data_IF_906167499683
#
_entry.id   IF_906167499683
#
_cell.length_a   1.000
_cell.length_b   1.000
_cell.length_c   1.000
_cell.angle_alpha   90.00
_cell.angle_beta   90.00
_cell.angle_gamma   90.00
#
_symmetry.space_group_name_H-M   'P 1'
#
loop_
_entity.id
_entity.type
_entity.pdbx_description
1 polymer ?
#
# COMPACT_ATOMS: atom_id res chain seq x y z
N UNK A 1 -15.61 14.39 -5.51
CA UNK A 1 -15.31 13.73 -6.59
C UNK A 1 -15.44 12.93 -5.77
N UNK A 2 -16.62 11.91 -5.32
CA UNK A 2 -16.60 10.04 -4.98
C UNK A 2 -16.52 9.45 -5.78
N UNK A 3 -14.83 9.53 -6.48
CA UNK A 3 -14.42 8.13 -7.16
C UNK A 3 -15.62 6.57 -6.53
N UNK A 4 -16.42 6.24 -7.28
CA UNK A 4 -17.33 5.43 -7.09
C UNK A 4 -16.36 4.18 -7.87
N UNK A 5 -16.05 3.46 -6.97
CA UNK A 5 -15.42 1.61 -7.58
C UNK A 5 -17.02 1.39 -8.72
N UNK A 6 -15.71 1.04 -10.44
CA UNK A 6 -16.62 0.50 -11.14
C UNK A 6 -16.59 -0.97 -10.65
N UNK A 7 -17.61 -1.32 -10.61
CA UNK A 7 -18.27 -2.64 -9.80
C UNK A 7 -19.07 -2.72 -11.60
N UNK A 8 -18.48 -3.66 -12.32
CA UNK A 8 -18.85 -4.05 -14.02
C UNK A 8 -19.60 -5.05 -13.73
N UNK A 9 -21.11 -5.61 -13.86
CA UNK A 9 -21.34 -6.47 -13.80
C UNK A 9 -21.02 -7.68 -14.76
N UNK A 10 -21.53 -8.54 -14.34
CA UNK A 10 -20.84 -9.74 -15.90
C UNK A 10 -21.77 -9.95 -16.85
N UNK A 11 -21.85 -10.02 -17.93
CA UNK A 11 -22.41 -10.51 -18.62
C UNK A 11 -23.61 -11.65 -18.65
N UNK A 12 -24.60 -11.67 -18.28
CA UNK A 12 -25.79 -12.61 -17.48
C UNK A 12 -26.27 -12.43 -16.54
N UNK A 13 -25.31 -11.62 -15.62
CA UNK A 13 -25.61 -11.14 -14.20
C UNK A 13 -27.04 -10.20 -14.23
N UNK A 14 -27.97 -10.31 -13.30
CA UNK A 14 -28.86 -9.59 -12.95
C UNK A 14 -28.21 -9.05 -11.59
N UNK A 15 -28.43 -7.72 -12.03
CA UNK A 15 -28.31 -6.80 -10.39
C UNK A 15 -29.10 -6.01 -10.26
N UNK A 16 -29.73 -6.49 -8.61
CA UNK A 16 -30.63 -5.36 -8.44
C UNK A 16 -30.08 -5.12 -6.68
N UNK A 17 -30.68 -3.91 -5.99
CA UNK A 17 -30.45 -3.35 -4.53
C UNK A 17 -31.65 -3.39 -4.49
N UNK A 18 -31.69 -4.23 -2.55
CA UNK A 18 -33.02 -4.19 -1.87
C UNK A 18 -32.77 -3.51 -0.51
N UNK A 19 -33.76 -3.77 0.50
CA UNK A 19 -33.42 -3.29 1.94
C UNK A 19 -33.94 -4.59 1.94
N UNK A 20 -32.35 -4.82 3.31
CA UNK A 20 -32.51 -6.40 4.33
C UNK A 20 -33.58 -6.00 5.48
N UNK A 21 -33.87 -6.67 6.35
CA UNK A 21 -35.22 -6.48 7.54
C UNK A 21 -33.94 -5.48 8.27
N UNK A 22 -33.38 -5.21 8.53
CA UNK A 22 -32.31 -3.53 9.20
C UNK A 22 -32.63 -2.60 8.41
N UNK A 23 -32.94 -2.45 7.29
CA UNK A 23 -33.64 -1.29 6.69
C UNK A 23 -31.78 -0.69 5.54
N UNK A 24 -31.10 -1.55 5.97
CA UNK A 24 -29.66 -1.67 5.12
C UNK A 24 -29.54 -1.78 3.55
N UNK A 25 -29.44 -1.13 2.72
CA UNK A 25 -29.18 -1.49 1.64
C UNK A 25 -28.53 -2.46 0.62
N UNK A 26 -28.55 -3.52 0.23
CA UNK A 26 -27.95 -4.93 -0.19
C UNK A 26 -27.86 -4.72 -1.62
N UNK A 27 -26.37 -5.02 -2.17
CA UNK A 27 -26.92 -5.66 -3.62
C UNK A 27 -26.93 -7.12 -3.76
N UNK A 28 -27.79 -7.28 -4.84
CA UNK A 28 -28.53 -8.74 -5.06
C UNK A 28 -27.34 -8.84 -6.63
N UNK A 29 -27.20 -10.24 -6.69
CA UNK A 29 -26.38 -10.65 -7.93
C UNK A 29 -27.16 -12.45 -8.32
N UNK A 30 -27.78 -12.11 -9.13
CA UNK A 30 -28.44 -13.16 -9.95
C UNK A 30 -28.00 -13.93 -10.95
N UNK A 31 -28.02 -14.97 -11.01
CA UNK A 31 -27.53 -15.32 -12.75
C UNK A 31 -28.47 -17.13 -12.92
N UNK A 32 -29.66 -17.08 -13.34
CA UNK A 32 -30.56 -18.46 -13.16
C UNK A 32 -30.76 -18.92 -11.63
N UNK A 33 -30.56 -20.21 -11.29
CA UNK A 33 -31.18 -20.39 -10.00
C UNK A 33 -29.96 -20.10 -8.89
N UNK A 34 -28.81 -19.10 -9.27
CA UNK A 34 -28.31 -18.67 -8.53
C UNK A 34 -27.99 -17.58 -7.89
N UNK A 35 -27.81 -16.98 -6.66
CA UNK A 35 -28.20 -15.84 -6.10
C UNK A 35 -27.30 -15.57 -5.03
N UNK A 36 -26.66 -14.42 -4.81
CA UNK A 36 -25.60 -14.19 -4.13
C UNK A 36 -26.21 -12.63 -3.49
N UNK A 37 -26.11 -12.83 -1.96
CA UNK A 37 -26.52 -11.08 -1.37
C UNK A 37 -24.75 -10.29 -1.17
N UNK A 38 -24.68 -9.18 -1.39
CA UNK A 38 -23.44 -8.55 -1.06
C UNK A 38 -23.88 -7.56 -0.15
N UNK A 39 -23.38 -7.16 1.37
CA UNK A 39 -23.54 -6.46 2.37
C UNK A 39 -21.86 -5.49 2.37
N UNK A 40 -21.77 -4.04 1.97
CA UNK A 40 -20.35 -3.55 2.18
C UNK A 40 -20.70 -2.98 3.46
N UNK A 41 -19.24 -2.74 3.76
CA UNK A 41 -18.83 -2.19 5.36
C UNK A 41 -17.71 -1.61 5.17
N UNK A 42 -17.56 -0.52 5.44
CA UNK A 42 -16.19 0.45 5.42
C UNK A 42 -15.70 0.90 6.81
N UNK A 43 -14.67 1.14 6.79
CA UNK A 43 -14.12 1.95 8.59
C UNK A 43 -12.42 1.88 8.20
N UNK A 44 -12.09 3.11 9.03
CA UNK A 44 -11.12 4.08 8.24
C UNK A 44 -10.18 4.11 10.09
N UNK A 45 -8.65 4.05 10.12
CA UNK A 45 -8.37 4.71 11.14
C UNK A 45 -6.68 5.08 10.97
N UNK A 46 -6.51 6.17 11.13
CA UNK A 46 -5.31 6.96 10.91
C UNK A 46 -4.27 6.52 12.33
N UNK A 47 -2.94 6.53 12.10
CA UNK A 47 -1.96 6.24 12.85
C UNK A 47 -1.25 7.21 13.27
N UNK A 48 0.10 7.29 14.50
CA UNK A 48 0.26 8.51 15.26
C UNK A 48 1.64 9.17 14.29
N UNK A 49 1.81 8.38 12.86
CA UNK A 49 2.87 9.25 12.15
C UNK A 49 2.17 9.97 10.63
N UNK A 50 0.48 10.25 10.64
CA UNK A 50 -0.08 10.43 9.63
C UNK A 50 -0.52 9.85 8.68
N UNK A 51 -0.18 8.19 8.77
CA UNK A 51 -0.70 7.45 7.78
C UNK A 51 -2.17 7.18 7.78
N UNK A 52 -3.02 6.68 7.31
CA UNK A 52 -4.21 5.96 6.94
C UNK A 52 -4.25 4.59 6.21
N UNK A 53 -5.34 4.03 7.21
CA UNK A 53 -5.70 2.66 6.58
C UNK A 53 -7.32 3.04 6.08
N UNK A 54 -7.75 2.61 5.67
CA UNK A 54 -9.75 2.05 5.53
C UNK A 54 -9.55 0.87 5.01
N UNK A 55 -10.46 -0.25 5.54
CA UNK A 55 -10.78 -1.27 5.10
C UNK A 55 -12.16 -1.41 4.08
N UNK A 56 -12.52 -1.53 3.16
CA UNK A 56 -13.72 -1.76 2.89
C UNK A 56 -13.92 -3.22 2.44
N UNK A 57 -14.71 -3.75 3.08
CA UNK A 57 -15.28 -5.02 3.45
C UNK A 57 -16.54 -5.41 1.93
N UNK A 58 -16.89 -6.32 1.40
CA UNK A 58 -18.07 -7.01 0.79
C UNK A 58 -17.99 -8.06 1.32
N UNK A 59 -19.20 -8.69 2.03
CA UNK A 59 -19.71 -9.77 2.76
C UNK A 59 -20.63 -10.30 2.00
N UNK A 60 -20.28 -11.65 1.72
CA UNK A 60 -20.84 -12.42 0.72
C UNK A 60 -21.66 -13.35 0.85
N UNK A 61 -23.07 -13.03 0.89
CA UNK A 61 -23.88 -14.69 1.31
C UNK A 61 -24.33 -14.96 0.33
N UNK A 62 -23.59 -15.97 -0.18
CA UNK A 62 -23.47 -17.48 -1.27
C UNK A 62 -24.38 -18.84 -0.44
N UNK A 63 -25.33 -18.89 -0.65
CA UNK A 63 -26.50 -20.37 -0.14
C UNK A 63 -25.57 -21.77 -0.70
N UNK A 64 -24.48 -21.44 -2.45
CA UNK A 64 -24.38 -22.54 -2.45
C UNK A 64 -22.78 -22.75 -2.54
N UNK A 65 -22.02 -21.75 -1.51
CA UNK A 65 -20.71 -21.69 -0.60
C UNK A 65 -20.73 -22.77 0.36
N UNK A 66 -19.76 -23.51 0.75
CA UNK A 66 -19.61 -23.81 1.93
C UNK A 66 -18.89 -23.21 3.29
N UNK A 67 -18.77 -22.00 2.91
CA UNK A 67 -18.17 -21.08 3.59
C UNK A 67 -18.44 -19.68 3.20
N UNK A 68 -18.72 -19.22 4.55
CA UNK A 68 -18.42 -17.46 4.43
C UNK A 68 -17.54 -17.04 3.41
N UNK A 69 -17.76 -15.96 3.14
CA UNK A 69 -16.90 -14.96 1.51
C UNK A 69 -17.55 -13.30 2.03
N UNK A 70 -15.69 -13.07 1.92
CA UNK A 70 -15.63 -11.57 1.77
C UNK A 70 -14.65 -10.77 1.34
N UNK A 71 -14.49 -10.09 0.48
CA UNK A 71 -13.55 -9.18 -0.50
C UNK A 71 -13.60 -8.42 0.22
N UNK A 72 -12.20 -8.17 0.63
CA UNK A 72 -11.75 -6.59 1.42
C UNK A 72 -10.66 -5.95 0.54
N UNK A 73 -11.09 -4.45 0.68
CA UNK A 73 -10.19 -3.64 -0.16
C UNK A 73 -9.57 -3.06 1.00
N UNK A 74 -8.29 -2.89 0.65
CA UNK A 74 -7.22 -2.34 1.87
C UNK A 74 -6.91 -1.29 1.16
N UNK A 75 -7.29 0.28 1.37
CA UNK A 75 -6.52 1.37 1.35
C UNK A 75 -5.42 1.86 2.19
N UNK A 76 -4.20 2.06 1.81
CA UNK A 76 -3.37 3.07 2.86
C UNK A 76 -3.37 4.34 2.04
N UNK A 77 -2.94 5.29 2.94
CA UNK A 77 -1.63 6.41 2.44
C UNK A 77 -0.68 6.22 3.84
N UNK A 78 0.53 5.97 3.15
CA UNK A 78 1.71 6.60 3.73
C UNK A 78 2.67 7.56 3.58
N UNK A 79 3.10 8.51 4.31
CA UNK A 79 3.61 9.54 4.43
C UNK A 79 4.94 9.97 3.74
N UNK A 80 5.85 10.22 2.90
CA UNK A 80 6.76 9.90 2.58
C UNK A 80 8.02 9.96 3.54
N UNK A 81 7.93 10.70 4.71
CA UNK A 81 8.76 11.43 5.20
C UNK A 81 9.62 12.07 4.99
N UNK A 82 9.72 12.99 3.35
CA UNK A 82 10.68 13.27 2.55
C UNK A 82 10.78 14.91 3.82
N UNK A 83 12.60 14.72 4.12
CA UNK A 83 12.64 15.93 4.79
C UNK A 83 14.39 16.42 4.22
N UNK A 84 14.30 17.69 4.17
CA UNK A 84 15.69 18.13 3.88
C UNK A 84 16.53 18.34 5.14
N UNK A 85 17.59 18.56 5.20
CA UNK A 85 18.65 19.34 6.37
C UNK A 85 19.90 19.33 5.59
N UNK A 86 19.80 20.77 5.84
CA UNK A 86 20.95 21.62 5.76
C UNK A 86 22.64 21.26 6.48
N UNK A 87 23.33 21.13 5.87
CA UNK A 87 24.32 20.51 6.54
C UNK A 87 24.64 19.10 7.24
N UNK A 88 24.01 18.26 6.82
CA UNK A 88 23.71 16.66 6.97
C UNK A 88 25.45 16.32 6.97
N UNK A 89 25.98 16.01 8.29
CA UNK A 89 27.12 15.71 8.70
C UNK A 89 27.50 14.05 8.15
N UNK A 90 28.35 14.27 7.65
CA UNK A 90 28.89 12.87 6.95
C UNK A 90 29.63 12.15 7.84
N UNK A 91 29.89 10.82 8.09
CA UNK A 91 30.67 10.10 8.50
C UNK A 91 32.04 10.62 8.42
N UNK A 92 33.26 11.00 8.79
CA UNK A 92 34.49 11.36 8.71
C UNK A 92 35.11 12.82 8.62
N UNK A 93 33.58 13.50 8.25
CA UNK A 93 33.96 14.84 7.77
C UNK A 93 34.59 16.01 9.31
N UNK A 94 35.28 16.06 9.99
CA UNK A 94 35.56 17.05 10.90
C UNK A 94 35.78 18.41 10.68
N UNK A 95 36.21 18.59 9.64
CA UNK A 95 36.37 20.25 8.77
C UNK A 95 35.00 20.75 9.20
N UNK A 96 34.51 21.96 9.65
CA UNK A 96 33.88 22.70 9.72
C UNK A 96 33.65 23.89 8.80
N UNK A 97 34.53 23.32 7.67
CA UNK A 97 34.20 24.48 6.73
C UNK A 97 33.08 24.09 5.55
N UNK A 98 33.27 22.28 5.99
CA UNK A 98 32.61 21.85 4.61
C UNK A 98 30.80 21.38 5.28
N UNK A 99 30.50 21.41 6.86
CA UNK A 99 29.20 21.60 7.26
C UNK A 99 28.27 22.28 6.73
N UNK A 100 29.10 23.81 5.82
CA UNK A 100 28.02 24.16 4.91
C UNK A 100 28.09 24.18 3.50
N UNK A 101 28.88 23.18 3.15
CA UNK A 101 29.00 22.69 1.62
C UNK A 101 28.07 21.28 1.76
N UNK A 102 27.34 20.95 2.41
CA UNK A 102 26.09 19.45 2.48
C UNK A 102 24.77 19.61 2.46
N UNK A 103 23.51 19.11 2.00
CA UNK A 103 22.90 18.63 2.29
C UNK A 103 22.20 17.46 2.58
N UNK A 104 21.53 16.94 3.25
CA UNK A 104 20.52 15.84 3.33
C UNK A 104 19.00 15.77 2.60
N UNK A 105 18.92 14.22 1.73
CA UNK A 105 17.70 14.89 1.41
C UNK A 105 17.09 13.13 1.99
N UNK A 106 16.30 12.93 3.08
CA UNK A 106 15.79 11.83 3.77
C UNK A 106 14.65 11.47 2.39
N UNK A 107 14.63 10.09 2.24
CA UNK A 107 13.50 10.12 1.31
C UNK A 107 12.95 8.60 1.34
N UNK A 108 12.01 8.13 0.98
CA UNK A 108 11.49 6.75 0.95
C UNK A 108 12.11 5.90 0.09
N UNK A 109 12.98 5.03 0.21
CA UNK A 109 13.10 3.83 -0.64
C UNK A 109 12.29 2.78 -0.94
N UNK A 110 11.81 2.19 0.13
CA UNK A 110 10.54 1.46 0.41
C UNK A 110 9.29 1.36 0.74
N UNK A 111 7.94 1.42 0.61
CA UNK A 111 6.96 0.93 1.54
C UNK A 111 6.64 -0.39 1.46
N UNK A 112 6.00 -0.61 2.57
CA UNK A 112 5.30 -1.73 2.60
C UNK A 112 3.75 -1.95 3.85
N UNK A 113 3.02 -2.71 2.92
CA UNK A 113 1.91 -3.11 3.54
C UNK A 113 1.80 -4.46 4.10
N UNK A 114 1.41 -4.76 5.16
CA UNK A 114 1.15 -6.16 5.68
C UNK A 114 -0.32 -6.56 5.98
N UNK A 115 -1.42 -7.37 5.73
CA UNK A 115 -2.43 -7.61 6.19
C UNK A 115 -2.04 -9.40 7.01
N UNK A 116 -2.76 -9.08 8.01
CA UNK A 116 -2.51 -10.51 9.05
C UNK A 116 -4.04 -10.90 9.34
N UNK A 117 -4.20 -11.96 9.28
CA UNK A 117 -5.27 -12.52 9.65
C UNK A 117 -5.26 -12.81 11.66
N UNK A 118 -5.81 -12.77 12.31
CA UNK A 118 -5.72 -12.74 13.76
C UNK A 118 -7.21 -13.08 14.40
N UNK A 119 -7.52 -14.64 14.20
CA UNK A 119 -8.89 -15.94 14.42
C UNK A 119 -8.57 -15.44 16.12
N UNK A 120 -10.09 -15.24 16.24
CA UNK A 120 -10.35 -14.95 17.72
C UNK A 120 -11.33 -16.34 18.02
N UNK A 121 -12.29 -17.07 17.29
CA UNK A 121 -13.04 -17.86 17.50
C UNK A 121 -12.60 -19.02 16.61
N UNK A 122 -12.63 -19.01 15.08
CA UNK A 122 -12.61 -20.02 14.48
C UNK A 122 -11.37 -19.52 13.21
N UNK A 123 -10.71 -20.32 12.57
CA UNK A 123 -9.50 -19.93 11.84
C UNK A 123 -10.16 -19.33 10.40
N UNK A 124 -10.33 -18.01 10.11
CA UNK A 124 -10.54 -17.64 9.30
C UNK A 124 -9.56 -17.14 7.96
N UNK A 125 -9.51 -17.68 7.08
CA UNK A 125 -8.13 -17.70 5.95
C UNK A 125 -7.96 -17.05 4.82
N UNK A 126 -6.85 -16.04 4.49
CA UNK A 126 -6.39 -14.96 3.45
C UNK A 126 -6.43 -16.11 1.96
N UNK A 127 -7.55 -16.55 1.36
CA UNK A 127 -7.46 -17.46 0.06
C UNK A 127 -6.96 -16.85 -0.74
N UNK A 128 -7.00 -15.72 -1.18
CA UNK A 128 -6.17 -14.94 -2.27
C UNK A 128 -6.03 -13.38 -1.88
N UNK A 129 -4.81 -13.24 -2.81
CA UNK A 129 -4.24 -11.40 -2.57
C UNK A 129 -3.95 -10.86 -3.76
N UNK A 130 -4.14 -9.68 -4.23
CA UNK A 130 -3.44 -8.70 -5.16
C UNK A 130 -2.86 -7.75 -4.81
N UNK A 131 -2.00 -7.12 -5.28
CA UNK A 131 -1.73 -7.37 -6.39
C UNK A 131 -0.65 -8.81 -6.67
N UNK A 132 -0.71 -9.79 -7.28
CA UNK A 132 0.23 -10.91 -7.58
C UNK A 132 1.54 -10.76 -8.30
N UNK A 133 2.35 -11.17 -7.75
CA UNK A 133 4.17 -11.65 -8.66
C UNK A 133 4.52 -9.93 -8.38
N UNK A 134 5.42 -9.82 -9.42
CA UNK A 134 6.27 -8.34 -9.32
C UNK A 134 5.23 -7.45 -10.59
N UNK A 135 5.35 -5.97 -10.18
CA UNK A 135 4.59 -4.77 -11.18
C UNK A 135 5.44 -4.23 -11.13
N UNK A 136 5.64 -3.58 -12.41
CA UNK A 136 6.56 -2.68 -12.83
C UNK A 136 6.02 -1.33 -13.79
N UNK A 137 4.41 -1.74 -13.96
CA UNK A 137 3.48 -0.49 -14.34
C UNK A 137 3.35 0.67 -13.47
N UNK A 138 3.92 1.94 -13.73
CA UNK A 138 3.42 2.92 -13.47
C UNK A 138 2.21 3.11 -12.22
N UNK A 139 1.39 2.60 -13.58
CA UNK A 139 0.23 2.80 -12.74
C UNK A 139 -0.19 0.59 -12.41
N UNK A 140 -0.80 -0.18 -11.37
CA UNK A 140 -1.40 -0.90 -11.31
C UNK A 140 -2.67 -0.90 -10.93
N UNK A 141 -3.39 -1.82 -11.47
CA UNK A 141 -4.89 -2.41 -11.88
C UNK A 141 -5.08 -3.44 -11.44
N UNK A 142 -5.84 -4.02 -10.28
CA UNK A 142 -5.90 -5.56 -10.08
C UNK A 142 -7.28 -5.57 -9.64
N UNK A 143 -7.90 -7.30 -10.47
CA UNK A 143 -9.07 -7.10 -10.01
C UNK A 143 -9.32 -8.51 -9.63
N UNK A 144 -9.76 -8.99 -8.21
CA UNK A 144 -10.60 -9.83 -7.40
C UNK A 144 -11.44 -10.29 -8.44
N UNK A 145 -11.71 -11.26 -8.54
CA UNK A 145 -13.32 -12.18 -9.11
C UNK A 145 -13.55 -13.11 -7.88
N UNK A 146 -14.80 -13.24 -8.15
CA UNK A 146 -15.89 -13.89 -7.53
C UNK A 146 -16.94 -14.30 -8.13
N UNK A 147 -17.31 -15.70 -7.84
CA UNK A 147 -17.96 -16.88 -8.96
C UNK A 147 -18.86 -17.55 -7.81
N UNK A 148 -19.97 -17.38 -8.46
CA UNK A 148 -21.29 -18.57 -7.33
C UNK A 148 -20.31 -19.52 -7.26
N UNK A 149 -21.19 -20.08 -5.81
CA UNK A 149 -20.26 -21.45 -5.22
C UNK A 149 -19.21 -21.16 -4.43
N UNK A 150 -18.74 -19.80 -4.03
CA UNK A 150 -17.50 -19.52 -3.74
C UNK A 150 -16.06 -19.72 -4.60
N UNK A 151 -16.10 -19.90 -5.93
CA UNK A 151 -14.82 -19.75 -6.25
C UNK A 151 -14.25 -18.24 -6.65
N UNK A 152 -12.80 -17.91 -6.58
CA UNK A 152 -12.63 -16.73 -6.59
C UNK A 152 -11.20 -16.80 -7.07
N UNK A 153 -10.93 -15.61 -8.41
CA UNK A 153 -9.53 -15.55 -8.96
C UNK A 153 -9.39 -14.46 -8.26
N UNK A 154 -7.85 -13.71 -8.53
CA UNK A 154 -7.15 -12.66 -8.57
C UNK A 154 -5.93 -12.29 -9.50
N UNK A 155 -6.30 -11.84 -10.67
CA UNK A 155 -5.22 -11.50 -11.85
C UNK A 155 -5.25 -9.96 -11.50
N UNK A 156 -3.72 -9.93 -11.86
CA UNK A 156 -3.48 -8.04 -12.06
C UNK A 156 -3.03 -7.99 -13.37
N UNK A 157 -3.87 -8.52 -14.45
CA UNK A 157 -4.08 -8.17 -15.74
C UNK A 157 -5.54 -8.21 -15.72
N UNK A 158 -5.54 -6.80 -17.05
CA UNK A 158 -6.93 -6.48 -17.15
C UNK A 158 -8.21 -7.56 -16.92
N UNK A 159 -9.34 -7.20 -16.30
CA UNK A 159 -10.59 -7.70 -16.26
C UNK A 159 -11.14 -8.42 -17.68
N UNK A 160 -11.05 -9.55 -18.27
CA UNK A 160 -10.88 -10.32 -19.57
C UNK A 160 -10.51 -11.63 -19.91
N UNK A 161 -9.55 -12.03 -18.42
CA UNK A 161 -8.78 -13.24 -18.95
C UNK A 161 -9.21 -14.65 -19.00
N UNK A 162 -10.36 -14.87 -17.89
CA UNK A 162 -11.39 -15.79 -17.98
C UNK A 162 -12.60 -15.43 -17.73
N UNK A 163 -13.72 -15.80 -18.82
CA UNK A 163 -14.86 -15.76 -18.95
C UNK A 163 -15.45 -17.10 -18.32
N UNK A 164 -15.10 -17.23 -16.74
CA UNK A 164 -15.75 -18.25 -16.17
C UNK A 164 -17.31 -18.53 -16.04
N UNK A 165 -17.73 -19.34 -16.57
CA UNK A 165 -19.24 -19.35 -16.64
C UNK A 165 -20.18 -19.08 -15.27
N UNK A 166 -19.27 -19.45 -14.26
CA UNK A 166 -20.03 -18.97 -13.59
C UNK A 166 -19.62 -17.57 -12.02
N UNK A 167 -18.84 -16.69 -13.23
CA UNK A 167 -18.40 -15.41 -11.92
C UNK A 167 -19.38 -14.58 -12.07
N UNK A 168 -19.36 -14.13 -10.66
CA UNK A 168 -20.83 -13.54 -10.19
C UNK A 168 -20.23 -11.89 -10.26
N UNK A 169 -19.56 -11.40 -9.83
CA UNK A 169 -18.88 -10.27 -8.84
C UNK A 169 -17.28 -9.79 -9.27
N UNK A 170 -17.08 -8.85 -9.32
CA UNK A 170 -15.43 -7.94 -9.52
C UNK A 170 -15.44 -7.09 -8.70
N UNK A 171 -14.24 -7.25 -8.59
CA UNK A 171 -13.75 -5.77 -7.34
C UNK A 171 -12.11 -5.42 -8.42
N UNK A 172 -12.32 -4.19 -8.38
CA UNK A 172 -10.69 -3.51 -8.83
C UNK A 172 -10.05 -2.83 -8.63
N UNK A 173 -8.98 -2.98 -7.91
CA UNK A 173 -8.14 -1.31 -7.40
C UNK A 173 -7.31 -1.03 -8.43
N UNK A 174 -6.84 0.14 -8.34
CA UNK A 174 -5.66 0.90 -8.85
C UNK A 174 -5.69 1.98 -8.52
N UNK A 175 -3.67 2.02 -8.41
CA UNK A 175 -2.74 3.07 -7.87
C UNK A 175 -1.70 3.19 -8.85
N UNK A 176 -1.34 4.35 -8.31
CA UNK A 176 -0.09 4.63 -9.35
C UNK A 176 1.57 4.38 -8.07
N UNK A 177 2.40 4.02 -8.68
CA UNK A 177 4.02 3.45 -8.40
C UNK A 177 5.04 4.07 -9.35
N UNK A 178 4.78 5.35 -9.33
CA UNK A 178 6.11 6.22 -10.71
C UNK A 178 7.15 5.66 -9.75
N UNK A 179 8.34 5.26 -10.45
CA UNK A 179 9.73 4.76 -10.27
C UNK A 179 9.98 3.85 -9.09
N UNK A 180 8.54 3.13 -8.57
CA UNK A 180 8.77 1.71 -7.91
C UNK A 180 8.18 0.51 -8.57
N UNK A 181 8.52 -0.45 -7.80
CA UNK A 181 7.89 -1.56 -8.21
C UNK A 181 7.26 -2.53 -7.20
N UNK A 182 5.93 -2.98 -7.15
CA UNK A 182 5.44 -3.43 -6.17
C UNK A 182 5.45 -5.17 -6.38
N UNK A 183 6.10 -6.06 -5.08
CA UNK A 183 6.29 -7.09 -5.31
C UNK A 183 5.64 -7.78 -3.97
N UNK A 184 4.39 -8.96 -4.59
CA UNK A 184 4.23 -9.98 -3.16
C UNK A 184 5.39 -10.88 -2.98
N UNK A 185 5.52 -10.58 -1.58
CA UNK A 185 6.51 -11.50 -0.49
C UNK A 185 6.34 -11.95 0.07
N UNK A 186 5.12 -12.58 0.42
CA UNK A 186 4.59 -13.41 1.14
C UNK A 186 2.94 -13.46 1.05
N UNK A 187 2.35 -14.45 1.02
CA UNK A 187 1.12 -15.02 0.70
C UNK A 187 1.11 -16.27 1.24
N UNK A 188 0.28 -16.40 2.56
CA UNK A 188 0.23 -17.72 3.02
C UNK A 188 -1.83 -17.40 3.59
N UNK A 189 -2.27 -18.38 4.46
CA UNK A 189 -3.98 -18.18 4.92
C UNK A 189 -3.97 -17.19 6.06
N UNK A 190 -2.71 -17.03 6.30
CA UNK A 190 -3.09 -16.13 7.78
C UNK A 190 -2.09 -14.69 7.76
N UNK A 191 -1.33 -14.71 6.51
CA UNK A 191 -0.99 -13.14 6.04
C UNK A 191 -0.55 -12.71 4.35
N UNK A 192 -0.90 -11.65 3.83
CA UNK A 192 -0.50 -10.97 2.94
C UNK A 192 0.44 -10.38 2.64
N UNK A 193 1.96 -9.93 2.21
CA UNK A 193 2.93 -8.60 2.34
C UNK A 193 3.27 -8.37 1.03
N UNK A 194 3.31 -7.27 0.99
CA UNK A 194 3.55 -6.58 -0.41
C UNK A 194 5.19 -5.27 0.18
N UNK A 195 5.54 -5.12 -0.89
CA UNK A 195 6.63 -4.23 -0.86
C UNK A 195 6.76 -3.54 -2.49
N UNK A 196 6.50 -2.19 -2.04
CA UNK A 196 7.09 -1.06 -3.11
C UNK A 196 8.27 -0.37 -2.98
N UNK A 197 9.41 -1.04 -3.67
CA UNK A 197 10.52 -0.57 -3.54
C UNK A 197 10.88 0.51 -4.83
N UNK A 198 11.52 1.42 -4.75
CA UNK A 198 12.11 2.50 -5.65
C UNK A 198 13.29 1.69 -6.52
N UNK A 199 12.90 2.12 -7.44
CA UNK A 199 13.74 1.24 -8.74
C UNK A 199 14.88 2.23 -9.51
N UNK A 200 14.47 3.13 -9.90
CA UNK A 200 14.96 4.16 -10.54
C UNK A 200 14.61 5.41 -11.48
N UNK A 201 15.05 6.31 -11.40
CA UNK A 201 14.63 7.75 -11.40
C UNK A 201 14.80 7.61 -13.04
N UNK A 202 13.68 8.90 -13.27
CA UNK A 202 13.79 8.47 -14.74
C UNK A 202 15.00 9.42 -15.72
N UNK A 203 16.35 9.16 -15.46
CA UNK A 203 17.36 9.63 -15.96
C UNK A 203 18.37 8.13 -15.91
N UNK A 204 18.04 7.12 -14.96
CA UNK A 204 17.90 6.01 -15.49
C UNK A 204 19.33 5.65 -14.02
N UNK A 205 18.87 6.46 -13.05
CA UNK A 205 20.08 6.34 -11.84
C UNK A 205 19.49 5.56 -10.96
N UNK A 206 19.72 4.63 -10.24
CA UNK A 206 19.57 3.81 -9.28
C UNK A 206 20.35 4.34 -7.93
N UNK A 207 19.51 3.52 -6.81
CA UNK A 207 20.63 3.79 -4.73
C UNK A 207 21.85 3.40 -5.26
N UNK A 208 21.96 2.53 -6.22
CA UNK A 208 23.88 1.78 -6.41
C UNK A 208 24.17 2.68 -7.42
N UNK A 209 23.44 3.60 -8.20
CA UNK A 209 24.27 4.46 -9.35
C UNK A 209 25.61 5.15 -8.79
N UNK A 210 27.16 4.80 -9.17
CA UNK A 210 28.15 5.17 -8.80
C UNK A 210 28.68 6.25 -10.15
N UNK A 211 28.79 7.41 -10.25
CA UNK A 211 30.20 7.94 -11.31
C UNK A 211 31.89 8.49 -10.21
N UNK A 212 32.99 7.80 -10.81
CA UNK A 212 33.94 8.22 -9.73
C UNK A 212 34.20 9.31 -9.76
N UNK A 213 33.60 10.65 -10.45
CA UNK A 213 33.76 11.92 -10.45
C UNK A 213 32.30 12.70 -8.92
N UNK A 214 31.44 12.42 -9.84
CA UNK A 214 30.31 12.92 -9.08
C UNK A 214 29.04 12.03 -8.30
N UNK A 215 29.85 10.84 -7.78
CA UNK A 215 29.18 9.75 -6.74
C UNK A 215 27.78 9.43 -7.83
N UNK A 216 26.53 8.59 -6.51
CA UNK A 216 25.52 8.80 -7.04
C UNK A 216 24.83 10.63 -7.37
N UNK A 217 24.12 10.41 -8.71
CA UNK A 217 23.37 11.74 -9.22
C UNK A 217 21.99 11.51 -9.75
N UNK A 218 21.10 10.00 -8.50
CA UNK A 218 19.87 10.03 -8.45
C UNK A 218 19.07 11.69 -8.33
N UNK A 219 19.37 12.54 -7.05
CA UNK A 219 18.63 13.49 -6.69
C UNK A 219 19.72 14.78 -7.32
N UNK A 220 20.72 14.73 -7.94
CA UNK A 220 21.52 16.22 -8.34
C UNK A 220 20.55 16.79 -9.11
N UNK A 221 20.89 17.91 -9.32
CA UNK A 221 20.33 19.00 -10.90
C UNK A 221 20.97 19.42 -11.58
N UNK A 222 22.23 19.48 -10.89
CA UNK A 222 23.91 20.12 -11.99
C UNK A 222 24.98 19.84 -11.12
N UNK A 223 26.00 19.77 -11.83
CA UNK A 223 27.04 18.82 -11.55
C UNK A 223 28.33 19.82 -11.13
N UNK A 224 27.98 21.52 -11.65
CA UNK A 224 28.53 22.80 -11.67
C UNK A 224 27.70 23.97 -10.68
N UNK A 225 26.30 24.10 -10.21
CA UNK A 225 25.75 24.90 -10.60
C UNK A 225 25.97 25.67 -8.98
N UNK A 226 26.16 26.69 -9.50
CA UNK A 226 26.51 27.97 -8.29
C UNK A 226 24.89 28.24 -7.75
N UNK A 227 25.19 27.04 -6.87
CA UNK A 227 23.37 27.30 -5.85
C UNK A 227 24.27 26.70 -4.30
N UNK A 228 23.30 26.78 -3.44
CA UNK A 228 23.28 26.18 -1.83
C UNK A 228 23.02 24.19 -2.29
N UNK A 229 23.58 23.55 -1.60
CA UNK A 229 23.80 22.27 -1.42
C UNK A 229 22.40 21.77 -1.19
N UNK A 230 21.07 22.40 -0.47
CA UNK A 230 20.03 22.11 -0.32
C UNK A 230 19.18 22.67 -1.55
N UNK A 231 19.73 23.30 -2.18
CA UNK A 231 18.67 23.75 -3.74
C UNK A 231 19.19 23.28 -4.92
N UNK A 232 20.39 22.08 -4.61
CA UNK A 232 20.82 21.54 -6.06
C UNK A 232 20.22 20.08 -5.92
N UNK A 233 19.49 19.83 -4.37
CA UNK A 233 18.33 18.55 -4.65
C UNK A 233 17.11 18.64 -5.69
N UNK A 234 17.01 18.00 -6.47
CA UNK A 234 15.77 17.82 -6.75
C UNK A 234 14.29 18.01 -5.92
N UNK A 235 13.44 18.67 -6.21
CA UNK A 235 12.75 18.97 -5.37
C UNK A 235 10.75 18.80 -6.08
N UNK A 236 9.57 18.63 -5.45
CA UNK A 236 8.73 17.92 -5.55
C UNK A 236 8.52 17.49 -6.85
N UNK A 237 7.95 18.10 -8.23
CA UNK A 237 7.79 17.52 -9.29
C UNK A 237 8.97 16.81 -10.09
N UNK A 238 9.93 17.09 -9.85
CA UNK A 238 11.38 16.16 -10.35
C UNK A 238 11.56 15.20 -9.67
N UNK A 239 10.66 14.93 -8.68
CA UNK A 239 11.25 13.03 -7.56
C UNK A 239 9.76 12.65 -8.03
N UNK A 240 9.73 11.59 -8.18
CA UNK A 240 8.31 10.61 -7.94
C UNK A 240 7.06 11.09 -6.86
N UNK A 241 6.17 11.06 -7.12
CA UNK A 241 5.26 11.45 -5.82
C UNK A 241 5.33 10.37 -4.60
N UNK A 242 5.57 9.53 -4.84
CA UNK A 242 5.64 8.84 -3.69
C UNK A 242 7.20 9.26 -3.16
N UNK A 243 8.01 9.69 -3.36
CA UNK A 243 8.93 10.49 -3.02
C UNK A 243 8.49 12.30 -2.55
N UNK A 244 7.90 12.78 -2.96
CA UNK A 244 7.31 14.40 -2.45
C UNK A 244 6.68 14.06 -1.84
N UNK A 245 5.36 13.00 -1.84
CA UNK A 245 3.98 13.00 -0.94
C UNK A 245 4.19 11.80 -0.35
N UNK A 246 3.61 10.91 -0.88
CA UNK A 246 3.93 9.59 0.19
C UNK A 246 3.24 8.44 -1.08
N UNK A 247 2.74 7.47 -0.50
CA UNK A 247 2.22 6.34 -1.26
C UNK A 247 1.03 5.96 -0.67
N UNK A 248 0.04 5.60 -1.68
CA UNK A 248 -1.28 5.59 -1.59
C UNK A 248 -1.87 4.31 -2.09
N UNK A 249 -1.46 3.09 -1.70
CA UNK A 249 -1.72 1.80 -2.23
C UNK A 249 -2.92 0.96 -2.32
N UNK A 250 -3.64 0.27 -3.46
CA UNK A 250 -4.40 -0.34 -2.63
C UNK A 250 -4.55 -1.65 -2.92
N UNK A 251 -4.34 -2.73 -1.94
CA UNK A 251 -4.29 -3.97 -1.38
C UNK A 251 -5.81 -4.85 -1.66
N UNK A 252 -6.02 -6.21 -2.41
CA UNK A 252 -6.95 -6.57 -2.08
C UNK A 252 -6.68 -8.02 -1.32
N UNK A 253 -7.50 -8.70 -0.62
CA UNK A 253 -7.39 -9.68 0.07
C UNK A 253 -8.78 -10.42 -0.24
N UNK A 254 -9.06 -11.93 -0.23
CA UNK A 254 -10.35 -12.17 -0.21
C UNK A 254 -10.03 -13.33 0.97
N UNK A 255 -11.32 -13.38 1.66
CA UNK A 255 -11.17 -13.80 2.73
C UNK A 255 -12.44 -15.17 2.68
N UNK A 256 -11.93 -16.15 3.54
CA UNK A 256 -13.05 -17.21 4.08
C UNK A 256 -12.87 -17.54 5.32
N UNK A 257 -14.29 -17.57 5.74
CA UNK A 257 -14.52 -18.42 7.45
C UNK A 257 -15.42 -19.18 7.63
N UNK A 258 -15.41 -20.51 8.36
CA UNK A 258 -16.64 -21.82 8.07
C UNK A 258 -17.91 -20.45 8.69
N UNK A 259 -19.01 -21.64 8.19
CA UNK A 259 -20.40 -20.78 8.42
C UNK A 259 -20.71 -20.71 10.05
N UNK A 260 -20.99 -19.52 10.45
CA UNK A 260 -21.79 -19.70 11.76
C UNK A 260 -20.41 -18.62 12.24
N UNK A 261 -19.05 -18.64 11.90
CA UNK A 261 -18.18 -17.54 12.70
C UNK A 261 -18.55 -16.51 12.91
N UNK A 262 -18.61 -15.58 14.31
CA UNK A 262 -19.07 -14.60 14.10
C UNK A 262 -18.21 -13.62 14.23
N UNK A 263 -16.97 -13.35 14.58
CA UNK A 263 -16.17 -12.23 14.56
C UNK A 263 -14.74 -12.68 14.52
N UNK A 264 -13.86 -12.16 13.50
CA UNK A 264 -12.56 -12.01 13.67
C UNK A 264 -11.80 -11.10 13.35
N UNK A 265 -10.28 -10.90 13.86
CA UNK A 265 -9.60 -9.71 13.63
C UNK A 265 -8.56 -9.33 12.52
N UNK A 266 -8.47 -8.01 11.92
CA UNK A 266 -7.35 -8.22 11.21
C UNK A 266 -6.77 -6.74 11.60
N UNK A 267 -5.20 -7.38 11.18
CA UNK A 267 -4.26 -6.18 11.07
C UNK A 267 -3.52 -5.62 9.81
N UNK A 268 -3.12 -4.35 9.62
CA UNK A 268 -3.07 -4.01 8.62
C UNK A 268 -2.19 -3.26 9.07
N UNK A 269 -0.59 -3.19 8.75
CA UNK A 269 0.63 -2.73 8.72
C UNK A 269 1.00 -2.37 7.69
N UNK A 270 1.06 -0.77 8.14
CA UNK A 270 1.83 -0.07 7.18
C UNK A 270 3.18 0.23 7.23
N UNK A 271 4.30 -0.10 6.60
CA UNK A 271 5.59 0.68 6.88
C UNK A 271 6.38 1.43 5.93
N UNK A 272 7.41 2.31 6.21
CA UNK A 272 8.45 2.50 5.15
C UNK A 272 9.45 3.08 5.64
N UNK A 273 10.80 2.46 4.81
CA UNK A 273 11.70 2.44 5.21
C UNK A 273 12.25 3.63 3.85
N UNK A 274 13.63 4.89 4.90
CA UNK A 274 14.02 5.73 3.83
C UNK A 274 15.61 5.45 4.15
N UNK A 275 15.76 6.05 3.08
CA UNK A 275 17.62 6.34 2.56
C UNK A 275 17.67 8.10 3.25
N UNK A 276 18.89 8.14 3.40
CA UNK A 276 19.58 9.57 3.00
C UNK A 276 20.14 9.82 1.72
N UNK A 277 19.65 10.60 0.85
CA UNK A 277 21.32 11.32 0.19
C UNK A 277 21.50 12.48 0.10
N UNK A 278 22.76 12.69 -0.38
CA UNK A 278 23.81 13.00 0.58
C UNK A 278 24.05 14.12 -0.81
N UNK A 279 23.86 15.46 -0.72
CA UNK A 279 24.79 16.15 -1.62
C UNK A 279 25.90 16.89 -1.15
N UNK A 280 27.11 17.43 -1.37
CA UNK A 280 28.56 18.16 -0.76
C UNK A 280 28.99 18.27 -2.72
N UNK A 281 29.75 19.71 -1.94
CA UNK A 281 30.26 20.37 -2.51
C UNK A 281 32.07 20.05 -2.50
N UNK A 282 32.87 19.53 -3.66
CA UNK A 282 34.01 18.70 -3.29
C UNK A 282 35.11 20.36 -3.08
N UNK A 283 34.98 21.47 -3.54
CA UNK A 283 35.57 22.73 -4.04
C UNK A 283 35.39 23.00 -5.64
N UNK A 284 35.48 21.79 -6.51
CA UNK A 284 35.53 22.40 -7.78
C UNK A 284 33.85 21.55 -8.63
N UNK A 285 33.35 20.48 -7.58
CA UNK A 285 32.07 20.10 -8.33
C UNK A 285 31.10 19.38 -6.71
N UNK A 286 29.79 19.21 -8.01
CA UNK A 286 29.23 18.72 -6.75
C UNK A 286 29.17 16.95 -6.91
N UNK A 287 29.29 16.37 -5.87
CA UNK A 287 29.36 14.86 -5.34
C UNK A 287 28.05 14.50 -4.59
N UNK A 288 27.54 13.69 -5.04
CA UNK A 288 26.08 12.51 -4.65
C UNK A 288 26.79 11.38 -3.59
N UNK A 289 26.05 11.27 -2.66
CA UNK A 289 26.12 9.68 -2.07
C UNK A 289 24.45 9.53 -1.55
N UNK A 290 24.56 7.90 -1.44
CA UNK A 290 22.67 7.76 -0.75
C UNK A 290 23.56 6.68 0.27
N UNK A 291 23.83 7.18 1.75
CA UNK A 291 23.43 6.19 2.85
C UNK A 291 22.13 5.43 2.89
N UNK A 292 22.17 3.94 3.22
CA UNK A 292 21.46 3.46 3.68
C UNK A 292 20.57 3.39 5.03
N UNK A 293 19.75 2.95 5.17
CA UNK A 293 18.76 3.49 6.41
C UNK A 293 19.57 3.24 7.50
N UNK A 294 20.40 2.10 8.01
CA UNK A 294 21.10 1.18 9.11
C UNK A 294 22.20 2.52 9.27
N UNK A 295 22.50 3.45 8.15
CA UNK A 295 23.69 4.50 8.37
C UNK A 295 23.08 5.65 8.73
N UNK A 296 21.86 5.90 8.78
CA UNK A 296 21.14 6.79 8.85
C UNK A 296 20.68 7.40 10.58
N UNK A 297 21.15 8.37 10.85
CA UNK A 297 20.57 8.81 12.51
C UNK A 297 19.32 8.78 12.85
N UNK A 298 19.22 8.41 14.51
CA UNK A 298 17.80 7.83 14.63
C UNK A 298 16.80 8.77 14.54
N UNK A 299 17.35 10.56 14.94
CA UNK A 299 16.73 10.87 14.78
C UNK A 299 15.53 11.78 13.86
N UNK A 300 16.44 11.03 12.64
CA UNK A 300 15.81 11.34 11.67
C UNK A 300 14.54 10.26 11.02
N UNK A 301 14.45 9.50 11.71
CA UNK A 301 13.23 8.67 11.83
C UNK A 301 13.06 8.04 10.48
N UNK A 302 14.10 7.15 10.03
CA UNK A 302 14.30 6.83 8.91
C UNK A 302 13.70 5.47 8.54
N UNK A 303 12.54 4.92 9.88
CA UNK A 303 12.05 3.52 9.71
C UNK A 303 10.58 3.93 10.69
N UNK A 304 9.59 3.83 9.84
CA UNK A 304 7.94 4.13 9.81
C UNK A 304 7.18 2.55 10.38
N UNK A 305 6.73 2.55 11.56
CA UNK A 305 6.07 1.23 11.59
C UNK A 305 4.73 1.24 12.26
N UNK A 306 3.22 1.10 12.08
CA UNK A 306 2.28 1.11 12.61
C UNK A 306 1.51 0.44 12.12
N UNK A 307 0.34 -0.16 13.07
CA UNK A 307 -0.84 -1.02 12.75
C UNK A 307 -2.11 -0.40 13.02
N UNK A 308 -3.06 -0.54 12.23
CA UNK A 308 -4.00 -0.32 12.05
C UNK A 308 -5.37 -1.33 12.80
N UNK A 309 -5.84 -1.65 13.85
CA UNK A 309 -6.72 -2.79 13.72
C UNK A 309 -8.19 -3.06 13.59
N UNK A 310 -8.56 -3.93 12.64
CA UNK A 310 -9.96 -4.14 12.75
C UNK A 310 -10.73 -5.76 13.02
N UNK A 311 -12.34 -4.88 13.77
CA UNK A 311 -12.81 -6.18 14.18
C UNK A 311 -13.83 -6.43 12.84
N UNK A 312 -14.34 -7.61 12.18
CA UNK A 312 -14.53 -7.80 11.36
C UNK A 312 -16.15 -8.70 11.93
N UNK A 313 -17.33 -8.40 11.68
CA UNK A 313 -18.67 -9.30 12.20
C UNK A 313 -19.18 -9.69 11.26
N UNK A 314 -18.68 -10.96 10.96
CA UNK A 314 -19.83 -11.85 9.83
C UNK A 314 -21.13 -12.01 10.10
N UNK A 315 -21.84 -12.23 11.34
CA UNK A 315 -23.06 -11.78 11.78
C UNK A 315 -23.79 -10.33 11.40
N UNK A 316 -23.03 -9.53 11.51
CA UNK A 316 -23.69 -8.27 11.07
C UNK A 316 -23.43 -7.64 10.29
N UNK A 317 -22.34 -8.57 9.32
CA UNK A 317 -21.56 -7.96 8.06
C UNK A 317 -21.35 -6.44 8.25
N UNK A 318 -20.21 -6.29 8.94
CA UNK A 318 -19.91 -4.89 9.44
C UNK A 318 -18.00 -4.49 9.58
N UNK A 319 -17.65 -4.31 9.47
CA UNK A 319 -15.90 -3.70 9.94
C UNK A 319 -15.87 -2.99 10.64
N UNK A 320 -15.00 -2.78 12.10
CA UNK A 320 -14.81 -1.54 12.72
C UNK A 320 -13.36 -1.49 13.26
N UNK A 321 -12.70 -0.23 13.65
CA UNK A 321 -11.47 -0.09 13.84
C UNK A 321 -11.59 -0.23 15.30
N UNK A 322 -10.48 -1.26 15.90
CA UNK A 322 -9.98 -1.31 17.01
C UNK A 322 -9.07 -0.15 17.74
N UNK A 323 -9.65 0.57 18.42
CA UNK A 323 -9.14 1.98 19.09
C UNK A 323 -8.22 1.65 20.69
N UNK A 324 -6.87 1.15 20.41
CA UNK A 324 -5.93 0.87 21.74
C UNK A 324 -5.77 2.48 22.10
N UNK A 325 -6.35 2.12 23.57
CA UNK A 325 -5.96 2.92 24.43
C UNK A 325 -4.70 2.65 25.08
N UNK A 326 -4.06 3.64 24.86
CA UNK A 326 -2.21 3.73 25.19
C UNK A 326 -2.55 4.81 26.30
N UNK A 327 -2.29 3.79 27.25
CA UNK A 327 -2.34 4.05 28.93
C UNK A 327 -0.88 4.48 28.76
N UNK A 328 -0.91 5.71 29.07
CA UNK A 328 0.52 6.08 29.66
C UNK A 328 0.72 6.23 30.37
N UNK A 329 1.76 5.20 31.47
CA UNK A 329 2.37 5.10 32.34
C UNK A 329 2.98 6.30 32.57
N UNK A 330 2.65 7.19 33.40
CA UNK A 330 3.74 8.43 33.93
C UNK A 330 4.76 7.97 34.48
#
# INVERSE_FOLDING_TARGET
DVQVFADNPVLGTEVTFEKDENGRIVKIISKNQYRITIYNSVDAGDTPNDASVSLDVDFIDDKNSGEMGAVASINTFIPSGLRYVEGYKYKGVTNPIYKNLSAGMLWPKKYRVEVVNIPIDQATKIITATPNNNIKEKQVSDTISYGFGGSVSADGKKPGGSIEANLAYTKTTTYDQPDYETSQIKKTTKEAVWDTSFVETRDGYTPNSWNPVYGNQMFMRGRYSNVSPIDNIKKGGEVSSLISGGFSPKMGVVLASPNGTKKSQFVVRVSRMSDMYIMRWSGTEWGGENEINQNVPKEYNALMYEDVKFEIDWEQRTVRTILEHHHHHH
#
